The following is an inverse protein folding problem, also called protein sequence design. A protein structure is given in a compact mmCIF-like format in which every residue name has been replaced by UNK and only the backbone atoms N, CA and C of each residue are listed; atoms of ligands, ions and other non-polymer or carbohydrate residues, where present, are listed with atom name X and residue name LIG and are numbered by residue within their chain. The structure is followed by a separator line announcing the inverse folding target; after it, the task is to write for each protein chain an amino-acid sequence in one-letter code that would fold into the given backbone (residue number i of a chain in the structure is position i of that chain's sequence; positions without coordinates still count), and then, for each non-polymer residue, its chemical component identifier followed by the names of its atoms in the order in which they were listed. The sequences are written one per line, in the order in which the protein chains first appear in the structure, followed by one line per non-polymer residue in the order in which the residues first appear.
data_IF_351849346431
#
_entry.id   IF_351849346431
#
_cell.length_a   1.000
_cell.length_b   1.000
_cell.length_c   1.000
_cell.angle_alpha   90.00
_cell.angle_beta   90.00
_cell.angle_gamma   90.00
#
_symmetry.space_group_name_H-M   'P 1'
#
loop_
_entity.id
_entity.type
_entity.pdbx_description
1 polymer ?
#
# COMPACT_ATOMS: atom_id res chain seq x y z
N UNK A 1 3.11 0.64 -5.03
CA UNK A 1 2.49 0.37 -5.75
C UNK A 1 1.23 0.03 -4.93
N UNK A 2 1.00 0.86 -4.36
CA UNK A 2 -0.51 0.26 -3.27
C UNK A 2 -1.49 0.02 -3.42
N UNK A 3 -2.43 -0.63 -3.13
CA UNK A 3 -3.27 -1.41 -4.18
C UNK A 3 -4.95 -0.95 -2.02
N UNK A 4 -5.83 -0.24 -2.78
CA UNK A 4 -6.65 -0.20 -1.98
C UNK A 4 -7.82 -0.28 -2.31
N UNK A 5 -8.73 -1.48 -1.47
CA UNK A 5 -10.04 -1.78 -1.25
C UNK A 5 -11.31 -1.07 -1.65
N UNK A 6 -10.88 0.44 -2.25
CA UNK A 6 -12.17 1.14 -3.02
C UNK A 6 -11.73 1.46 -4.52
N UNK A 7 -12.20 1.71 -5.14
CA UNK A 7 -12.15 1.58 -6.72
C UNK A 7 -13.75 2.60 -7.29
N UNK A 8 -14.69 3.13 -5.60
CA UNK A 8 -15.95 3.27 -6.67
C UNK A 8 -16.06 5.17 -6.09
N UNK A 9 -15.56 5.22 -4.92
CA UNK A 9 -15.88 6.50 -4.19
C UNK A 9 -14.82 7.57 -4.77
N UNK A 10 -14.93 8.11 -5.60
CA UNK A 10 -13.58 8.76 -6.59
C UNK A 10 -13.44 10.02 -5.09
N UNK A 11 -14.42 10.51 -4.63
CA UNK A 11 -13.13 11.47 -3.02
C UNK A 11 -12.26 10.70 -1.80
N UNK A 12 -12.46 9.62 -1.96
CA UNK A 12 -11.77 8.56 -0.96
C UNK A 12 -10.41 8.32 -2.05
N UNK A 13 -10.34 7.92 -3.46
CA UNK A 13 -9.43 7.45 -3.86
C UNK A 13 -7.93 8.80 -4.13
N UNK A 14 -9.12 10.10 -3.85
CA UNK A 14 -8.34 11.49 -4.39
C UNK A 14 -7.95 11.88 -3.27
N UNK A 15 -8.22 11.62 -1.99
CA UNK A 15 -8.14 11.83 -0.73
C UNK A 15 -6.66 10.94 -0.27
N UNK A 16 -6.35 9.62 -0.94
CA UNK A 16 -5.34 8.80 -1.02
C UNK A 16 -4.39 9.07 -2.04
N UNK A 17 -4.45 9.41 -3.14
CA UNK A 17 -3.59 10.08 -3.85
C UNK A 17 -3.35 11.35 -3.02
N UNK A 18 -3.81 12.43 -2.72
CA UNK A 18 -3.35 13.45 -1.91
C UNK A 18 -2.56 12.72 -0.96
N UNK A 19 -2.50 12.00 -0.20
CA UNK A 19 -1.57 11.90 1.09
C UNK A 19 -0.76 11.08 0.63
N UNK A 20 -0.15 10.68 -0.24
CA UNK A 20 0.73 10.17 -1.06
C UNK A 20 1.54 10.95 -1.70
N UNK A 21 1.18 12.43 -2.22
CA UNK A 21 1.53 13.29 -2.60
C UNK A 21 2.43 14.78 -1.81
N UNK A 22 1.17 14.40 -0.56
CA UNK A 22 1.78 15.86 0.54
C UNK A 22 3.10 14.92 0.89
N UNK A 23 4.05 14.23 0.49
CA UNK A 23 5.13 13.96 0.91
C UNK A 23 6.28 14.27 -0.06
N UNK A 24 7.22 15.03 -0.01
CA UNK A 24 8.06 15.92 -0.37
C UNK A 24 8.77 14.92 -0.96
N UNK A 25 9.45 14.79 -2.03
CA UNK A 25 9.91 13.97 -2.86
C UNK A 25 9.25 12.07 -3.10
N UNK A 26 7.75 12.52 -3.25
CA UNK A 26 7.27 11.69 -3.87
C UNK A 26 6.46 12.20 -4.81
N UNK A 27 6.46 11.37 -6.28
CA UNK A 27 5.91 11.44 -7.64
C UNK A 27 4.37 10.49 -7.79
N UNK A 28 3.72 10.60 -7.64
CA UNK A 28 2.16 9.98 -8.34
C UNK A 28 2.47 10.03 -9.91
N UNK A 29 2.67 8.86 -9.68
CA UNK A 29 2.99 8.68 -11.46
C UNK A 29 1.56 8.21 -12.55
N UNK A 30 0.71 7.43 -11.46
CA UNK A 30 -0.31 6.47 -12.25
C UNK A 30 -1.42 6.24 -11.19
N UNK A 31 -2.95 6.08 -11.33
CA UNK A 31 -3.70 5.78 -10.57
C UNK A 31 -4.89 4.58 -12.00
N UNK A 32 -4.81 3.70 -11.57
CA UNK A 32 -6.40 2.53 -11.75
C UNK A 32 -7.12 2.68 -11.10
N UNK A 33 -8.16 2.69 -11.41
CA UNK A 33 -9.60 2.35 -10.41
C UNK A 33 -10.40 1.46 -11.06
N UNK A 34 -10.87 0.29 -10.40
CA UNK A 34 -11.89 -0.63 -11.70
C UNK A 34 -12.70 -0.46 -10.66
N UNK A 35 -13.98 -0.43 -10.66
CA UNK A 35 -15.45 -0.37 -9.84
C UNK A 35 -16.25 -1.15 -9.39
N UNK A 36 -15.65 -2.42 -10.60
CA UNK A 36 -16.19 -4.01 -10.54
C UNK A 36 -15.72 -4.76 -9.77
N UNK A 37 -14.64 -4.52 -9.64
CA UNK A 37 -13.01 -5.11 -8.33
C UNK A 37 -13.57 -4.18 -7.06
N UNK A 38 -13.45 -3.19 -7.11
CA UNK A 38 -13.85 -1.93 -6.04
C UNK A 38 -12.52 -1.90 -5.46
N UNK A 39 -11.78 -1.38 -6.57
CA UNK A 39 -10.18 -1.98 -6.17
C UNK A 39 -9.23 -0.60 -6.89
N UNK A 40 -9.08 0.22 -6.14
CA UNK A 40 -7.44 1.37 -6.66
C UNK A 40 -6.24 0.46 -6.89
N UNK A 41 -5.71 1.28 -7.82
CA UNK A 41 -3.89 0.92 -7.54
C UNK A 41 -3.42 2.09 -8.00
N UNK A 42 -2.73 2.94 -6.99
CA UNK A 42 -2.00 3.99 -7.12
C UNK A 42 -0.46 3.50 -6.50
N UNK A 43 -0.18 3.90 -8.19
CA UNK A 43 1.51 4.09 -8.53
C UNK A 43 2.47 5.59 -8.42
N UNK A 44 3.43 5.34 -7.63
CA UNK A 44 4.21 6.40 -7.00
C UNK A 44 5.85 5.95 -6.70
N UNK A 45 6.77 6.99 -6.99
CA UNK A 45 7.85 6.82 -7.08
C UNK A 45 9.02 7.78 -6.05
N UNK A 46 9.72 7.78 -6.07
CA UNK A 46 10.79 8.83 -4.65
C UNK A 46 11.86 7.94 -4.43
N UNK A 47 12.53 8.79 -3.00
CA UNK A 47 13.74 8.25 -2.23
C UNK A 47 13.07 7.24 -1.21
N UNK A 48 13.85 6.91 -0.55
CA UNK A 48 13.51 5.71 0.28
C UNK A 48 13.00 6.25 1.22
N UNK A 49 13.11 7.58 1.94
CA UNK A 49 12.25 8.36 3.02
C UNK A 49 10.91 8.33 2.33
N UNK A 50 11.14 8.88 1.69
CA UNK A 50 9.86 9.45 0.82
C UNK A 50 8.80 9.13 0.61
N UNK A 51 9.49 7.38 -0.07
CA UNK A 51 8.13 6.14 -0.65
C UNK A 51 8.11 5.66 1.09
N UNK A 52 8.65 5.60 1.40
CA UNK A 52 8.48 5.07 3.33
C UNK A 52 6.89 5.82 3.83
N UNK A 53 7.84 7.33 3.70
CA UNK A 53 6.57 7.96 4.56
C UNK A 53 4.94 8.13 3.89
N UNK A 54 5.14 8.52 3.04
CA UNK A 54 4.10 8.39 1.17
C UNK A 54 3.29 7.02 1.55
N UNK A 55 3.64 6.36 1.74
CA UNK A 55 3.07 4.89 2.64
C UNK A 55 2.45 4.55 3.30
N UNK A 56 2.94 4.69 4.80
CA UNK A 56 2.25 4.67 5.93
C UNK A 56 1.21 6.15 6.32
N UNK A 57 1.68 6.85 5.27
CA UNK A 57 0.27 8.06 5.52
C UNK A 57 -0.88 7.07 4.21
N UNK A 58 -0.54 6.91 3.43
CA UNK A 58 -1.52 6.17 2.41
C UNK A 58 -2.46 5.17 3.52
N UNK A 59 -1.46 4.34 4.09
CA UNK A 59 -2.28 3.92 5.11
C UNK A 59 -2.85 4.04 6.38
N UNK A 60 -2.62 4.96 6.71
CA UNK A 60 -3.43 5.65 7.68
C UNK A 60 -5.11 6.52 7.12
N UNK A 61 -4.73 7.00 6.19
CA UNK A 61 -5.96 7.76 5.07
C UNK A 61 -6.55 6.43 4.76
N UNK A 62 -6.25 5.22 4.23
CA UNK A 62 -7.00 4.09 3.79
C UNK A 62 -7.51 3.81 5.24
N UNK A 63 -7.10 3.64 6.51
CA UNK A 63 -8.06 3.19 7.37
C UNK A 63 -8.75 3.99 8.16
N UNK A 64 -9.31 5.41 7.97
CA UNK A 64 -9.73 6.37 8.15
C UNK A 64 -10.88 6.60 7.26
N UNK A 65 -10.90 5.72 5.76
CA UNK A 65 -11.61 5.87 4.69
C UNK A 65 -12.57 4.83 4.59
N UNK A 66 -11.63 3.85 4.27
CA UNK A 66 -12.35 2.47 3.78
C UNK A 66 -12.82 1.70 4.83
N UNK A 67 -14.31 1.57 5.37
CA UNK A 67 -14.82 0.72 5.82
C UNK A 67 -14.81 -1.04 5.40
N UNK A 68 -14.33 -2.09 5.26
CA UNK A 68 -14.40 -3.30 5.02
C UNK A 68 -15.40 -3.89 5.53
N UNK A 69 -16.31 -3.63 6.54
CA UNK A 69 -17.83 -4.23 7.02
C UNK A 69 -18.53 -3.97 5.72
N UNK A 70 -18.60 -2.78 5.50
CA UNK A 70 -19.30 -2.65 4.05
C UNK A 70 -18.73 -2.95 2.60
N UNK A 71 -17.48 -2.86 2.38
CA UNK A 71 -16.98 -3.02 1.39
C UNK A 71 -17.59 -4.51 0.37
N UNK A 72 -18.03 -3.97 -0.90
CA UNK A 72 -18.48 -5.11 -1.49
C UNK A 72 -17.91 -4.87 -2.74
N UNK A 73 -16.45 -6.09 -3.53
CA UNK A 73 -16.10 -6.37 -4.62
C UNK A 73 -15.92 -7.59 -5.29
N UNK A 74 -15.57 -7.49 -6.35
CA UNK A 74 -15.59 -9.09 -6.71
C UNK A 74 -13.65 -9.82 -6.53
N UNK A 75 -12.69 -8.98 -6.30
CA UNK A 75 -11.60 -8.96 -6.05
C UNK A 75 -11.92 -9.43 -4.76
N UNK A 76 -10.82 -10.87 -4.54
CA UNK A 76 -10.31 -11.06 -2.91
C UNK A 76 -9.51 -10.09 -2.59
N UNK A 77 -9.77 -9.64 -1.32
CA UNK A 77 -9.35 -8.67 -0.05
C UNK A 77 -9.06 -9.15 1.36
N UNK A 78 -7.59 -8.58 1.79
CA UNK A 78 -7.08 -8.37 3.11
C UNK A 78 -7.47 -7.63 4.00
N UNK A 79 -7.33 -6.36 3.23
CA UNK A 79 -6.92 -5.44 4.07
C UNK A 79 -7.63 -3.78 2.88
N UNK A 80 -8.10 -2.67 3.95
CA UNK A 80 -8.39 -1.25 3.15
C UNK A 80 -7.39 -0.73 2.40
N UNK A 81 -5.91 -1.18 2.80
CA UNK A 81 -4.70 -1.19 2.17
C UNK A 81 -4.57 -2.77 1.95
N UNK A 82 -4.67 -3.72 0.94
CA UNK A 82 -4.73 -4.53 0.59
C UNK A 82 -3.04 -5.24 0.17
N UNK A 83 -2.21 -4.38 -0.57
CA UNK A 83 -0.91 -5.01 -0.70
C UNK A 83 -0.31 -3.59 -0.86
N UNK A 84 1.09 -3.86 -0.20
CA UNK A 84 2.17 -2.64 -0.81
C UNK A 84 3.28 -3.06 -0.93
N UNK A 85 3.64 -3.08 -2.37
CA UNK A 85 5.00 -3.57 -2.66
C UNK A 85 5.57 -2.51 -2.96
N UNK A 86 7.21 -3.00 -2.80
CA UNK A 86 8.24 -1.56 -3.38
C UNK A 86 8.90 -2.43 -4.18
N UNK A 87 9.60 -1.50 -5.17
CA UNK A 87 9.99 -2.62 -6.67
C UNK A 87 11.23 -1.35 -6.62
N UNK A 88 12.63 -2.26 -6.49
CA UNK A 88 13.82 -1.05 -7.04
C UNK A 88 13.49 -0.86 -7.94
N UNK A 89 13.85 0.57 -8.29
CA UNK A 89 14.16 1.27 -9.60
C UNK A 89 15.68 1.67 -9.42
N UNK A 90 16.28 2.57 -10.55
CA UNK A 90 17.89 2.81 -10.93
C UNK A 90 18.45 3.31 -9.65
N UNK A 91 19.46 2.44 -9.12
CA UNK A 91 20.19 2.89 -7.52
C UNK A 91 19.94 2.19 -6.64
N UNK A 92 18.60 1.52 -6.76
CA UNK A 92 18.33 1.13 -5.38
C UNK A 92 18.54 -0.68 -5.60
N UNK A 93 18.33 -1.55 -4.44
CA UNK A 93 18.58 -2.93 -4.95
C UNK A 93 17.18 -3.35 -4.30
N UNK A 94 17.00 -5.01 -4.48
CA UNK A 94 16.01 -5.34 -3.97
C UNK A 94 16.10 -5.34 -2.30
N UNK A 95 17.39 -5.56 -1.58
CA UNK A 95 17.71 -5.23 0.01
C UNK A 95 17.38 -3.86 0.66
N UNK A 96 17.45 -2.99 -0.39
CA UNK A 96 16.37 -1.78 0.33
C UNK A 96 14.75 -2.05 0.34
N UNK A 97 14.83 -2.38 -0.57
CA UNK A 97 13.15 -2.21 -0.82
C UNK A 97 12.93 -3.47 0.31
N UNK A 98 13.30 -4.47 0.73
CA UNK A 98 13.10 -5.23 1.70
C UNK A 98 12.87 -4.52 2.93
N UNK A 99 13.91 -3.75 3.37
CA UNK A 99 14.29 -2.76 4.28
C UNK A 99 12.92 -1.69 4.60
N UNK A 100 12.77 -1.25 3.66
CA UNK A 100 11.57 -0.37 3.09
C UNK A 100 10.07 -0.71 3.81
N UNK A 101 9.99 -2.21 3.31
CA UNK A 101 8.84 -3.07 3.49
C UNK A 101 8.89 -3.11 5.04
N UNK A 102 9.59 -3.74 5.88
CA UNK A 102 9.85 -3.99 6.78
C UNK A 102 9.44 -2.88 7.88
N UNK A 103 9.88 -1.87 7.72
CA UNK A 103 10.11 -0.36 8.45
C UNK A 103 8.72 0.14 8.10
N UNK A 104 7.94 0.60 7.11
CA UNK A 104 6.56 0.35 6.37
C UNK A 104 5.71 -0.44 7.83
N UNK A 105 5.97 -2.15 7.87
CA UNK A 105 5.22 -2.69 8.81
C UNK A 105 5.26 -2.28 9.88
N UNK A 106 6.49 -2.46 10.59
CA UNK A 106 6.68 -1.86 12.21
C UNK A 106 5.71 -0.13 12.24
N UNK A 107 5.72 0.68 11.38
CA UNK A 107 5.68 2.28 11.61
C UNK A 107 4.02 1.89 11.71
N UNK A 108 3.51 1.12 10.71
CA UNK A 108 1.70 1.34 10.65
C UNK A 108 1.50 0.15 11.61
N UNK A 109 1.73 -0.65 12.26
CA UNK A 109 1.55 -1.44 13.21
C UNK A 109 1.81 -0.06 14.76
N UNK A 110 2.94 0.60 15.32
CA UNK A 110 3.37 1.33 15.61
C UNK A 110 2.14 2.53 16.03
N UNK A 111 1.83 2.71 14.90
CA UNK A 111 1.10 4.37 14.71
C UNK A 111 -0.21 4.06 14.52
N UNK A 112 -1.18 2.66 13.89
CA UNK A 112 -2.07 2.86 13.42
C UNK A 112 -3.01 1.48 14.31
N UNK A 113 -1.95 0.59 14.93
CA UNK A 113 -2.36 -0.86 15.49
C UNK A 113 -3.08 -2.02 14.10
N UNK A 114 -2.62 -1.82 13.42
CA UNK A 114 -2.81 -2.90 12.02
C UNK A 114 -1.30 -3.87 11.44
N UNK A 115 -2.00 -4.85 11.83
CA UNK A 115 -0.72 -5.80 11.88
C UNK A 115 -0.87 -5.91 9.85
N UNK A 116 0.64 -6.48 9.60
CA UNK A 116 0.92 -6.42 8.31
C UNK A 116 1.86 -7.77 8.61
N UNK A 117 1.63 -8.28 7.17
CA UNK A 117 1.90 -9.45 6.69
C UNK A 117 3.21 -9.37 5.57
N UNK A 118 3.99 -9.96 5.66
CA UNK A 118 5.38 -9.41 4.29
C UNK A 118 5.44 -11.25 3.54
N UNK A 119 5.62 -10.95 2.39
CA UNK A 119 5.39 -11.40 1.42
C UNK A 119 6.53 -11.28 0.42
N UNK A 120 6.84 -12.19 -0.81
CA UNK A 120 8.13 -12.91 -1.59
C UNK A 120 9.29 -12.62 -1.04
N UNK A 121 10.03 -11.18 -1.09
CA UNK A 121 11.36 -10.66 -1.03
C UNK A 121 11.72 -10.80 0.35
N UNK A 122 10.32 -9.96 0.76
CA UNK A 122 10.30 -9.71 2.33
C UNK A 122 9.91 -10.93 3.02
N UNK A 123 8.76 -11.47 2.76
CA UNK A 123 8.57 -13.17 3.61
C UNK A 123 9.46 -13.46 4.85
N UNK A 124 8.66 -13.11 6.00
CA UNK A 124 9.35 -13.43 7.24
C UNK A 124 9.49 -15.03 7.42
N UNK A 125 8.38 -16.04 6.96
CA UNK A 125 7.92 -17.25 6.99
C UNK A 125 7.91 -18.45 5.34
N UNK A 126 8.26 -18.87 5.44
CA UNK A 126 8.10 -19.70 4.04
C UNK A 126 6.83 -20.34 3.56
N UNK A 127 5.70 -20.16 4.50
CA UNK A 127 4.28 -20.25 3.80
C UNK A 127 3.74 -19.04 3.24
N UNK A 128 4.16 -17.82 3.23
CA UNK A 128 4.15 -16.35 3.10
C UNK A 128 4.30 -15.86 1.75
N UNK A 129 5.35 -16.59 1.11
CA UNK A 129 6.43 -15.81 -0.06
C UNK A 129 5.17 -16.05 -1.09
N UNK A 130 4.44 -16.78 -1.18
CA UNK A 130 3.67 -16.37 -2.49
C UNK A 130 2.35 -15.59 -1.56
N UNK A 131 1.94 -14.77 -2.15
CA UNK A 131 0.95 -13.43 -1.97
C UNK A 131 -0.78 -14.33 -1.48
N UNK A 132 -0.99 -15.48 -2.29
CA UNK A 132 -2.24 -16.49 -2.11
C UNK A 132 -1.77 -16.93 -0.65
N UNK A 133 -0.84 -17.24 -0.27
CA UNK A 133 -0.85 -18.14 0.96
C UNK A 133 -1.05 -16.96 1.95
N UNK A 134 -0.96 -15.69 1.84
CA UNK A 134 -1.20 -14.76 2.96
C UNK A 134 -2.07 -14.70 3.44
#
# INVERSE_FOLDING_TARGET
MPNFSEGRNTAHIEALEAAIASVSGSLVLHRTSDPDHNRSVITFVGGSEAVLESAVRAAAKAAELIDLNHHRGVHPRVGALDVLPFVPLEGATLEDCIAIAREAGERIWEQLGIPSYFYEAAATRPDRIRLEGV
#
